data_IF_861279414227
#
_entry.id   IF_861279414227
#
_cell.length_a   1.000
_cell.length_b   1.000
_cell.length_c   1.000
_cell.angle_alpha   90.00
_cell.angle_beta   90.00
_cell.angle_gamma   90.00
#
_symmetry.space_group_name_H-M   'P 1'
#
loop_
_entity.id
_entity.type
_entity.pdbx_description
1 polymer ?
#
# COMPACT_ATOMS: atom_id res chain seq x y z
N UNK A 1 32.21 -30.56 17.61
CA UNK A 1 31.47 -29.97 16.82
C UNK A 1 30.40 -29.41 17.34
N UNK A 2 30.08 -28.09 17.42
CA UNK A 2 29.13 -26.85 18.07
C UNK A 2 28.50 -26.38 16.76
N UNK A 3 27.67 -27.14 16.28
CA UNK A 3 26.32 -26.33 15.53
C UNK A 3 25.75 -25.30 16.43
N UNK A 4 25.93 -24.05 15.69
CA UNK A 4 24.98 -22.92 15.99
C UNK A 4 23.58 -22.97 16.04
N UNK A 5 23.16 -23.26 17.40
CA UNK A 5 21.76 -23.47 16.88
C UNK A 5 20.89 -21.58 16.13
N UNK A 6 19.96 -22.43 14.66
CA UNK A 6 19.73 -22.01 13.82
C UNK A 6 18.32 -20.59 14.36
N UNK A 7 18.11 -20.63 15.63
CA UNK A 7 17.21 -19.35 16.79
C UNK A 7 17.05 -18.06 16.26
N UNK A 8 19.00 -17.72 16.48
CA UNK A 8 19.11 -16.23 16.16
C UNK A 8 18.86 -15.73 14.95
N UNK A 9 19.32 -16.81 14.07
CA UNK A 9 18.99 -16.36 12.56
C UNK A 9 17.27 -16.27 12.13
N UNK A 10 16.37 -16.66 12.71
CA UNK A 10 15.23 -16.77 12.43
C UNK A 10 14.86 -15.47 12.82
N UNK A 11 15.06 -14.94 14.01
CA UNK A 11 14.69 -14.08 14.75
C UNK A 11 15.00 -12.72 13.64
N UNK A 12 16.52 -12.68 13.36
CA UNK A 12 16.78 -11.48 12.44
C UNK A 12 16.01 -11.25 10.77
N UNK A 13 16.00 -12.60 10.44
CA UNK A 13 15.11 -12.57 9.31
C UNK A 13 13.73 -12.18 9.26
N UNK A 14 13.27 -12.51 10.83
CA UNK A 14 11.73 -12.22 10.70
C UNK A 14 11.66 -10.38 10.99
N UNK A 15 12.19 -9.85 11.64
CA UNK A 15 12.69 -8.40 12.33
C UNK A 15 12.93 -7.99 10.76
N UNK A 16 13.64 -8.29 9.78
CA UNK A 16 13.83 -8.13 8.55
C UNK A 16 12.27 -7.62 7.49
N UNK A 17 12.00 -9.15 7.46
CA UNK A 17 10.70 -8.82 6.47
C UNK A 17 9.94 -7.64 7.41
N UNK A 18 9.35 -7.84 8.41
CA UNK A 18 8.86 -6.83 9.32
C UNK A 18 9.03 -5.35 8.81
N UNK A 19 10.00 -5.22 9.25
CA UNK A 19 11.04 -4.10 8.79
C UNK A 19 10.28 -3.41 7.17
N UNK A 20 10.58 -4.04 6.41
CA UNK A 20 10.26 -4.10 4.92
C UNK A 20 8.82 -3.65 4.71
N UNK A 21 8.02 -4.68 5.22
CA UNK A 21 6.49 -5.04 5.29
C UNK A 21 5.63 -3.77 5.29
N UNK A 22 6.40 -3.16 6.98
CA UNK A 22 6.13 -1.81 7.28
C UNK A 22 6.46 -0.43 6.88
N UNK A 23 7.55 -0.68 6.24
CA UNK A 23 8.26 0.46 5.05
C UNK A 23 7.42 0.54 4.02
N UNK A 24 6.82 -0.30 3.66
CA UNK A 24 5.76 -0.48 2.16
C UNK A 24 4.76 -0.03 2.64
N UNK A 25 4.14 -0.46 4.05
CA UNK A 25 2.85 0.13 4.46
C UNK A 25 2.71 1.26 4.94
N UNK A 26 3.64 2.01 5.05
CA UNK A 26 4.16 3.64 5.87
C UNK A 26 4.17 4.37 3.91
N UNK A 27 4.82 4.21 3.23
CA UNK A 27 4.83 4.18 1.97
C UNK A 27 3.40 4.19 1.31
N UNK A 28 2.88 3.42 0.98
CA UNK A 28 1.67 3.12 0.64
C UNK A 28 0.89 4.27 1.05
N UNK A 29 0.42 4.08 2.22
CA UNK A 29 -0.64 4.90 3.04
C UNK A 29 -0.07 6.74 2.86
N UNK A 30 1.56 7.07 3.30
CA UNK A 30 1.30 8.40 2.94
C UNK A 30 1.29 8.75 1.31
N UNK A 31 1.33 7.91 0.14
CA UNK A 31 0.85 8.56 -1.04
C UNK A 31 -0.64 8.73 -0.84
N UNK A 32 -1.21 7.70 -0.55
CA UNK A 32 -2.72 7.69 -0.29
C UNK A 32 -3.38 9.07 0.21
N UNK A 33 -2.40 9.35 1.73
CA UNK A 33 -2.89 10.65 2.41
C UNK A 33 -2.95 12.13 1.58
N UNK A 34 -1.39 12.07 0.82
CA UNK A 34 -1.53 13.11 0.34
C UNK A 34 -2.48 13.34 -1.00
N UNK A 35 -2.67 12.37 -1.46
CA UNK A 35 -3.16 11.90 -2.85
C UNK A 35 -4.69 12.77 -2.59
N UNK A 36 -5.50 11.93 -1.12
CA UNK A 36 -6.53 12.77 -0.68
C UNK A 36 -6.73 13.92 -0.78
N UNK A 37 -5.73 14.61 0.41
CA UNK A 37 -5.24 15.85 0.77
C UNK A 37 -5.55 17.02 -0.48
N UNK A 38 -5.10 16.87 -1.38
CA UNK A 38 -4.50 17.09 -2.73
C UNK A 38 -6.01 17.35 -3.65
N UNK A 39 -6.61 15.82 -3.43
CA UNK A 39 -8.35 16.21 -4.15
C UNK A 39 -9.12 17.01 -3.23
N UNK A 40 -9.38 16.77 -1.85
CA UNK A 40 -10.16 17.78 -0.73
C UNK A 40 -9.60 19.39 -1.39
N UNK A 41 -8.27 19.75 -1.36
CA UNK A 41 -8.51 21.37 -1.69
C UNK A 41 -8.40 21.42 -3.19
N UNK A 42 -9.06 20.66 -4.39
CA UNK A 42 -9.50 20.94 -5.53
C UNK A 42 -11.07 21.43 -5.03
N UNK A 43 -11.38 22.47 -5.31
CA UNK A 43 -12.68 22.70 -5.15
C UNK A 43 -13.82 22.05 -6.31
N UNK A 44 -14.57 21.42 -6.19
CA UNK A 44 -15.97 20.71 -7.05
C UNK A 44 -15.73 21.33 -8.79
N UNK A 45 -14.80 21.36 -9.51
CA UNK A 45 -14.96 21.76 -10.53
C UNK A 45 -14.16 20.76 -11.14
N UNK A 46 -15.60 19.73 -11.75
CA UNK A 46 -15.72 18.95 -12.74
C UNK A 46 -14.61 17.47 -13.30
N UNK A 47 -13.75 17.61 -12.53
CA UNK A 47 -12.57 16.35 -12.75
C UNK A 47 -12.56 15.88 -11.22
N UNK A 48 -13.20 14.39 -11.54
CA UNK A 48 -13.29 13.95 -10.15
C UNK A 48 -12.12 13.41 -9.41
N UNK A 49 -11.59 12.42 -8.85
CA UNK A 49 -10.49 11.87 -8.58
C UNK A 49 -9.29 11.40 -9.75
N UNK A 50 -8.32 11.73 -9.58
CA UNK A 50 -7.25 10.84 -10.75
C UNK A 50 -6.51 10.04 -10.01
N UNK A 51 -7.21 8.68 -9.35
CA UNK A 51 -6.56 7.40 -8.87
C UNK A 51 -5.94 6.78 -9.75
N UNK A 52 -5.62 6.86 -11.13
CA UNK A 52 -4.79 6.25 -12.23
C UNK A 52 -3.56 6.70 -12.09
N UNK A 53 -3.22 7.83 -11.65
CA UNK A 53 -1.67 8.61 -11.46
C UNK A 53 -1.28 7.63 -9.90
N UNK A 54 -1.83 7.56 -9.14
CA UNK A 54 -1.69 6.95 -7.64
C UNK A 54 -1.76 5.42 -8.31
N UNK A 55 -2.26 4.84 -8.79
CA UNK A 55 -1.65 3.53 -9.14
C UNK A 55 -0.19 3.08 -9.42
N UNK A 56 -0.46 4.13 -10.58
CA UNK A 56 1.10 3.90 -11.74
C UNK A 56 2.34 4.75 -11.13
N UNK A 57 2.15 5.17 -9.90
CA UNK A 57 2.68 5.42 -8.77
C UNK A 57 3.33 4.12 -7.84
N UNK A 58 2.45 3.74 -7.32
CA UNK A 58 2.28 2.86 -6.44
C UNK A 58 3.02 1.43 -6.82
N UNK A 59 2.97 1.14 -8.26
CA UNK A 59 3.11 -0.02 -8.99
C UNK A 59 1.84 -0.98 -8.94
N UNK A 60 0.70 -0.86 -8.52
CA UNK A 60 -0.40 -1.40 -8.40
C UNK A 60 -0.58 -2.42 -9.48
N UNK A 61 -0.82 -3.87 -9.98
CA UNK A 61 -1.14 -4.42 -10.91
C UNK A 61 -3.12 -3.59 -11.05
N UNK A 62 -2.66 -2.79 -12.05
CA UNK A 62 -4.70 -2.49 -12.17
C UNK A 62 -5.39 -3.77 -12.98
N UNK A 63 -6.13 -4.35 -12.40
CA UNK A 63 -6.63 -5.39 -12.11
C UNK A 63 -8.44 -5.35 -12.62
N UNK A 64 -8.70 -4.36 -12.72
CA UNK A 64 -10.30 -3.86 -13.07
C UNK A 64 -9.84 -1.85 -13.20
N UNK A 65 -10.98 -1.66 -13.01
CA UNK A 65 -11.27 -0.39 -12.73
C UNK A 65 -10.39 0.61 -11.96
N UNK A 66 -10.13 1.63 -11.90
CA UNK A 66 -9.60 2.57 -11.01
C UNK A 66 -10.69 3.03 -10.03
N UNK A 67 -10.68 2.50 -8.82
CA UNK A 67 -11.80 3.44 -7.92
C UNK A 67 -12.39 4.95 -8.13
N UNK A 68 -13.31 5.43 -8.02
CA UNK A 68 -13.74 6.60 -8.51
C UNK A 68 -14.06 7.12 -7.12
N UNK A 69 -13.94 6.92 -5.92
CA UNK A 69 -14.12 7.81 -4.59
C UNK A 69 -13.43 7.10 -3.48
N UNK A 70 -12.96 8.01 -2.89
CA UNK A 70 -11.70 7.83 -1.66
C UNK A 70 -11.89 6.74 -0.75
N UNK A 71 -13.22 5.90 -0.58
CA UNK A 71 -13.59 4.83 0.39
C UNK A 71 -12.98 4.17 -0.36
N UNK A 72 -13.56 3.62 -1.61
CA UNK A 72 -13.13 2.54 -2.73
C UNK A 72 -11.49 2.33 -3.05
N UNK A 73 -10.38 3.68 -3.10
CA UNK A 73 -9.67 3.53 -2.80
C UNK A 73 -8.73 3.26 -1.66
N UNK A 74 -9.31 3.41 -0.33
CA UNK A 74 -8.45 2.73 0.69
C UNK A 74 -8.96 1.46 0.82
N UNK A 75 -10.59 0.89 0.77
CA UNK A 75 -11.01 -0.28 0.53
C UNK A 75 -10.00 -1.33 -0.57
N UNK A 76 -9.71 -0.55 -1.69
CA UNK A 76 -9.24 -1.54 -2.45
C UNK A 76 -7.61 -1.84 -2.14
N UNK A 77 -6.94 -0.39 -1.71
CA UNK A 77 -5.47 -0.67 -1.62
C UNK A 77 -4.86 -0.75 -0.23
N UNK A 78 -5.80 -1.15 0.61
CA UNK A 78 -5.39 -0.71 1.85
C UNK A 78 -5.82 -2.39 2.68
N UNK A 79 -7.26 -2.68 2.56
CA UNK A 79 -7.61 -3.88 3.27
C UNK A 79 -8.08 -5.17 2.59
N UNK A 80 -8.35 -4.85 1.01
CA UNK A 80 -8.51 -5.94 -0.07
C UNK A 80 -7.52 -6.82 -0.45
N UNK A 81 -8.18 -8.36 0.68
CA UNK A 81 -7.40 -9.17 0.55
C UNK A 81 -6.76 -10.20 -0.66
N UNK A 82 -8.01 -9.60 -1.45
CA UNK A 82 -8.16 -10.14 -2.89
C UNK A 82 -6.93 -9.79 -3.61
N UNK A 83 -7.01 -8.43 -3.65
CA UNK A 83 -5.32 -7.67 -4.61
C UNK A 83 -4.08 -8.40 -4.33
N UNK A 84 -3.14 -8.27 -5.17
CA UNK A 84 -2.20 -9.29 -4.75
C UNK A 84 -1.11 -7.85 -4.28
N UNK A 85 -1.58 -6.61 -4.40
CA UNK A 85 -1.20 -5.45 -4.11
C UNK A 85 -0.92 -4.48 -2.90
N UNK A 86 -2.13 -4.66 -2.13
CA UNK A 86 -2.85 -4.33 -1.20
C UNK A 86 -1.69 -4.41 0.21
N UNK A 87 -1.84 -3.44 1.16
CA UNK A 87 -1.16 -3.59 2.49
C UNK A 87 -1.59 -4.56 3.97
N UNK A 88 -3.01 -4.61 3.56
CA UNK A 88 -3.33 -5.85 4.49
C UNK A 88 -2.92 -7.52 3.74
N UNK A 89 -2.29 -7.42 2.41
CA UNK A 89 -1.85 -8.68 1.98
C UNK A 89 -0.61 -9.29 2.70
N UNK A 90 -0.13 -10.28 2.88
CA UNK A 90 1.18 -10.68 3.11
C UNK A 90 1.99 -11.26 1.85
#
# INVERSE_FOLDING_TARGET
MFEPSGGARQHCRALYWISRYLERAEHTIRLIDVRLDLGLDRRPSSAGWDFERLYAILRFSQTGEPPDTPAALIETSVFDLSNPDSVARR
#
